data_IF_206803305057
#
_entry.id   IF_206803305057
#
_cell.length_a   1.000
_cell.length_b   1.000
_cell.length_c   1.000
_cell.angle_alpha   90.00
_cell.angle_beta   90.00
_cell.angle_gamma   90.00
#
_symmetry.space_group_name_H-M   'P 1'
#
loop_
_entity.id
_entity.type
_entity.pdbx_description
1 polymer ?
#
# COMPACT_ATOMS: atom_id res chain seq x y z
N UNK A 1 -27.01 -43.88 -26.59
CA UNK A 1 -25.81 -44.16 -25.84
C UNK A 1 -24.50 -43.83 -26.21
N UNK A 2 -24.41 -42.54 -26.83
CA UNK A 2 -22.82 -42.45 -27.14
C UNK A 2 -22.15 -41.33 -26.72
N UNK A 3 -20.85 -41.63 -26.00
CA UNK A 3 -20.77 -40.51 -25.23
C UNK A 3 -20.22 -39.13 -25.77
N UNK A 4 -20.68 -37.85 -25.62
CA UNK A 4 -19.86 -36.78 -25.33
C UNK A 4 -18.76 -36.14 -24.96
N UNK A 5 -17.76 -35.69 -25.86
CA UNK A 5 -16.41 -35.78 -25.22
C UNK A 5 -16.54 -34.25 -24.86
N UNK A 6 -16.79 -34.34 -23.07
CA UNK A 6 -16.56 -32.95 -23.14
C UNK A 6 -15.27 -31.98 -22.82
N UNK A 7 -14.48 -31.71 -24.41
CA UNK A 7 -13.58 -31.29 -24.33
C UNK A 7 -13.72 -29.60 -24.09
N UNK A 8 -13.92 -29.23 -22.78
CA UNK A 8 -14.25 -28.00 -22.52
C UNK A 8 -12.83 -27.78 -22.13
N UNK A 9 -11.85 -26.42 -22.95
CA UNK A 9 -10.84 -25.96 -22.79
C UNK A 9 -10.88 -25.86 -21.22
N UNK A 10 -9.66 -26.11 -20.65
CA UNK A 10 -9.17 -26.02 -19.22
C UNK A 10 -8.56 -24.05 -19.89
N UNK A 11 -9.72 -23.28 -19.66
CA UNK A 11 -9.66 -21.99 -19.95
C UNK A 11 -8.72 -21.62 -18.49
N UNK A 12 -7.34 -21.24 -18.32
CA UNK A 12 -6.63 -20.87 -17.91
C UNK A 12 -7.58 -19.55 -16.60
N UNK A 13 -8.80 -20.02 -15.73
CA UNK A 13 -9.56 -18.91 -14.51
C UNK A 13 -8.21 -18.54 -14.14
N UNK A 14 -7.40 -17.75 -14.40
CA UNK A 14 -6.92 -16.36 -13.82
C UNK A 14 -7.93 -15.58 -12.67
N UNK A 15 -8.58 -16.08 -11.73
CA UNK A 15 -8.90 -15.21 -11.13
C UNK A 15 -8.30 -13.85 -10.19
N UNK A 16 -8.82 -12.67 -10.67
CA UNK A 16 -7.88 -11.60 -10.39
C UNK A 16 -7.69 -11.63 -8.66
N UNK A 17 -6.36 -11.45 -8.25
CA UNK A 17 -6.10 -11.53 -6.62
C UNK A 17 -6.83 -10.66 -5.91
N UNK A 18 -7.60 -11.87 -5.47
CA UNK A 18 -8.88 -11.45 -4.08
C UNK A 18 -8.44 -10.24 -3.51
N UNK A 19 -8.73 -8.91 -3.47
CA UNK A 19 -8.65 -7.82 -2.62
C UNK A 19 -8.16 -7.72 -1.11
N UNK A 20 -8.46 -9.15 -0.67
CA UNK A 20 -8.66 -9.96 0.86
C UNK A 20 -8.12 -10.98 0.83
N UNK A 21 -7.02 -11.69 -0.47
CA UNK A 21 -5.96 -12.77 -0.72
C UNK A 21 -5.84 -12.71 1.24
N UNK A 22 -5.99 -13.84 1.85
CA UNK A 22 -4.90 -13.75 3.28
C UNK A 22 -3.58 -13.97 3.52
N UNK A 23 -3.27 -14.47 2.23
CA UNK A 23 -1.24 -14.87 2.19
C UNK A 23 -0.68 -13.24 1.92
N UNK A 24 -1.56 -12.59 1.00
CA UNK A 24 -1.37 -11.25 0.42
C UNK A 24 -1.62 -10.09 1.92
N UNK A 25 -2.46 -10.39 2.75
CA UNK A 25 -2.72 -9.55 3.18
C UNK A 25 -1.81 -9.67 4.91
N UNK A 26 -1.38 -10.74 4.70
CA UNK A 26 -0.92 -11.01 6.03
C UNK A 26 1.03 -10.77 5.86
N UNK A 27 0.99 -10.82 4.46
CA UNK A 27 2.80 -10.30 4.14
C UNK A 27 2.69 -8.92 4.04
N UNK A 28 1.33 -8.04 3.78
CA UNK A 28 1.87 -6.53 3.35
C UNK A 28 1.31 -6.04 5.59
N UNK A 29 0.75 -6.90 6.19
CA UNK A 29 0.45 -6.45 7.44
C UNK A 29 1.92 -6.65 8.13
N UNK A 30 2.50 -7.29 7.77
CA UNK A 30 4.00 -7.78 8.66
C UNK A 30 4.87 -6.89 7.99
N UNK A 31 4.94 -6.15 7.17
CA UNK A 31 5.69 -4.95 6.46
C UNK A 31 5.24 -3.23 7.04
N UNK A 32 3.98 -3.26 7.18
CA UNK A 32 3.03 -1.69 8.33
C UNK A 32 3.44 -2.22 9.67
N UNK A 33 3.79 -3.38 10.25
CA UNK A 33 4.04 -3.68 11.86
C UNK A 33 5.51 -3.13 11.87
N UNK A 34 6.25 -3.69 11.00
CA UNK A 34 7.73 -3.25 10.75
C UNK A 34 8.12 -1.94 11.01
N UNK A 35 7.09 -0.73 9.81
CA UNK A 35 7.09 0.13 9.55
C UNK A 35 7.01 1.04 10.69
N UNK A 36 5.55 0.43 11.76
CA UNK A 36 5.21 1.08 12.70
C UNK A 36 6.35 0.61 13.83
N UNK A 37 6.99 -0.26 13.90
CA UNK A 37 7.94 -0.39 14.91
C UNK A 37 8.94 0.77 14.63
N UNK A 38 9.41 1.03 13.51
CA UNK A 38 10.59 1.47 12.99
C UNK A 38 10.26 2.96 13.45
N UNK A 39 8.82 3.25 12.90
CA UNK A 39 8.64 4.74 13.38
C UNK A 39 8.92 5.19 14.69
N UNK A 40 8.39 4.40 15.54
CA UNK A 40 8.62 4.64 17.42
C UNK A 40 9.84 4.49 17.66
N UNK A 41 10.81 3.58 16.98
CA UNK A 41 12.23 3.19 17.61
C UNK A 41 13.09 4.71 16.97
N UNK A 42 12.17 5.55 16.44
CA UNK A 42 13.18 6.95 15.88
C UNK A 42 11.67 7.84 16.02
N UNK A 43 11.04 7.86 16.87
CA UNK A 43 10.43 9.12 17.24
C UNK A 43 10.75 10.17 17.82
N UNK A 44 11.91 10.19 18.82
CA UNK A 44 12.53 11.27 19.42
C UNK A 44 13.82 11.75 18.44
N UNK A 45 13.94 11.21 17.23
CA UNK A 45 14.23 12.08 16.30
C UNK A 45 13.55 12.83 15.50
N UNK A 46 12.44 13.11 15.78
CA UNK A 46 11.32 14.12 14.99
C UNK A 46 11.01 14.79 15.53
N UNK A 47 10.79 16.44 15.41
CA UNK A 47 10.02 17.72 15.99
C UNK A 47 9.22 17.36 16.32
N UNK A 48 8.41 17.50 17.67
CA UNK A 48 7.00 17.13 18.43
C UNK A 48 6.22 18.29 17.65
N UNK A 49 6.63 19.11 17.28
CA UNK A 49 5.68 19.71 16.43
C UNK A 49 5.50 19.88 14.68
N UNK A 50 5.14 19.75 13.75
CA UNK A 50 5.11 19.79 12.75
C UNK A 50 6.01 21.52 11.86
N UNK A 51 6.97 21.09 11.44
CA UNK A 51 7.67 22.11 10.94
C UNK A 51 7.05 22.65 9.47
N UNK A 52 6.05 22.05 8.50
CA UNK A 52 5.36 22.71 7.52
C UNK A 52 4.82 24.13 7.37
N UNK A 53 4.44 24.35 6.34
CA UNK A 53 3.97 25.25 5.70
C UNK A 53 2.45 24.84 5.19
N UNK A 54 1.41 25.37 5.40
CA UNK A 54 -0.38 24.83 5.50
C UNK A 54 0.18 24.86 4.07
N UNK A 55 -0.78 23.87 3.33
CA UNK A 55 -0.69 23.26 1.71
C UNK A 55 0.40 22.46 1.26
N UNK A 56 1.21 22.73 1.86
CA UNK A 56 2.74 21.92 1.54
C UNK A 56 2.16 20.55 0.69
N UNK A 57 1.27 19.28 1.58
CA UNK A 57 1.42 18.42 0.66
C UNK A 57 0.19 18.56 -0.71
N UNK A 58 -0.08 19.46 -1.22
CA UNK A 58 -0.96 19.42 -1.97
C UNK A 58 -0.15 19.59 -3.39
N UNK A 59 1.30 20.19 -2.93
CA UNK A 59 1.97 20.68 -4.33
C UNK A 59 3.21 19.53 -4.24
N UNK A 60 3.13 18.18 -3.03
CA UNK A 60 3.33 16.91 -3.67
C UNK A 60 2.55 15.76 -4.02
N UNK A 61 1.76 16.00 -3.94
CA UNK A 61 0.73 14.67 -4.84
C UNK A 61 0.25 15.11 -5.78
N UNK A 62 -0.21 14.03 -6.74
CA UNK A 62 -0.66 14.10 -7.96
C UNK A 62 -2.25 15.05 -7.79
N UNK A 63 -2.35 15.45 -8.96
CA UNK A 63 -4.05 16.23 -8.99
C UNK A 63 -4.98 15.14 -9.55
N UNK A 64 -4.59 14.27 -9.59
CA UNK A 64 -5.28 12.85 -9.94
C UNK A 64 -5.67 11.83 -9.26
N UNK A 65 -6.07 10.71 -8.68
CA UNK A 65 -6.05 9.31 -8.48
C UNK A 65 -5.13 8.62 -9.56
N UNK A 66 -3.72 7.86 -9.31
CA UNK A 66 -3.76 6.96 -10.65
C UNK A 66 -4.59 5.71 -10.97
N UNK A 67 -4.81 5.66 -12.66
CA UNK A 67 -5.45 4.73 -13.01
C UNK A 67 -5.34 3.50 -12.71
N UNK A 68 -3.79 2.98 -12.25
CA UNK A 68 -3.50 1.70 -11.70
C UNK A 68 -2.58 1.62 -9.96
N UNK A 69 -3.10 0.17 -9.95
CA UNK A 69 -3.07 0.08 -8.36
C UNK A 69 -1.67 0.35 -8.34
N UNK A 70 -0.39 0.80 -6.88
CA UNK A 70 0.76 0.85 -6.78
C UNK A 70 0.57 -0.17 -5.53
N UNK A 71 2.31 -0.63 -5.47
CA UNK A 71 2.57 -1.26 -4.83
C UNK A 71 2.89 -0.74 -3.05
N UNK A 72 2.16 -1.29 -2.01
CA UNK A 72 2.12 -0.99 -0.89
C UNK A 72 3.86 -0.35 -0.29
N UNK A 73 5.17 -1.16 -0.76
CA UNK A 73 5.96 0.10 -0.74
C UNK A 73 6.34 1.51 -0.93
N UNK A 74 5.50 1.63 -2.21
CA UNK A 74 5.85 2.86 -2.82
C UNK A 74 4.89 3.80 -1.85
N UNK A 75 3.69 3.75 -1.38
CA UNK A 75 2.70 4.36 -0.79
C UNK A 75 3.32 4.47 0.55
N UNK A 76 4.13 3.54 1.40
CA UNK A 76 5.11 3.72 2.86
C UNK A 76 6.13 4.35 2.17
N UNK A 77 6.72 4.49 1.30
CA UNK A 77 8.08 5.57 1.21
C UNK A 77 7.17 6.78 0.97
N UNK A 78 5.98 7.21 0.30
CA UNK A 78 5.29 8.46 0.48
C UNK A 78 4.76 9.02 2.11
N UNK A 79 4.61 7.74 2.37
CA UNK A 79 4.49 8.05 3.99
C UNK A 79 5.29 8.88 4.74
N UNK A 80 6.31 7.77 4.36
CA UNK A 80 7.73 7.99 5.54
C UNK A 80 7.86 9.61 4.73
N UNK A 81 8.06 10.05 3.25
CA UNK A 81 8.46 11.53 2.96
C UNK A 81 7.76 12.72 3.24
N UNK A 82 6.37 12.43 2.83
CA UNK A 82 5.60 13.37 2.40
C UNK A 82 4.91 13.39 3.66
N UNK A 83 4.16 12.38 4.73
CA UNK A 83 3.78 12.90 5.67
C UNK A 83 3.92 12.67 6.99
N UNK A 84 4.87 12.05 7.22
CA UNK A 84 5.79 12.29 8.30
C UNK A 84 6.27 13.65 8.73
N UNK A 85 7.63 14.40 7.91
CA UNK A 85 7.22 15.63 8.04
C UNK A 85 6.30 16.70 8.50
N UNK A 86 4.63 16.16 8.58
CA UNK A 86 3.44 16.87 8.38
C UNK A 86 3.25 17.04 9.85
N UNK A 87 3.76 15.70 10.39
CA UNK A 87 2.74 15.30 11.74
C UNK A 87 3.28 16.08 12.75
N UNK A 88 2.30 15.82 13.98
CA UNK A 88 3.07 16.69 15.42
C UNK A 88 2.65 15.03 16.01
N UNK A 89 4.26 14.83 16.48
CA UNK A 89 4.14 13.17 16.96
C UNK A 89 3.76 12.58 18.21
#
# INVERSE_FOLDING_TARGET
>A
MGSLQDTAAENNFMCPPSLLDPEEFRRQAHKMVDFIAEYYHNIDKYPVLSQVSPGYLRDLLPDSAPAAAEPLEAILHDVHEHLIPGLTH
#
